data_IF_832184877712
#
_entry.id   IF_832184877712
#
_cell.length_a   1.000
_cell.length_b   1.000
_cell.length_c   1.000
_cell.angle_alpha   90.00
_cell.angle_beta   90.00
_cell.angle_gamma   90.00
#
_symmetry.space_group_name_H-M   'P 1'
#
loop_
_entity.id
_entity.type
_entity.pdbx_description
1 polymer ?
#
# COMPACT_ATOMS: atom_id res chain seq x y z
N UNK A 1 -6.93 -18.88 1.11
CA UNK A 1 -6.90 -19.17 0.23
C UNK A 1 -6.28 -17.89 -0.86
N UNK A 2 -5.35 -18.34 -1.58
CA UNK A 2 -4.36 -17.32 -1.97
C UNK A 2 -4.52 -16.58 -3.19
N UNK A 3 -5.06 -15.20 -2.90
CA UNK A 3 -5.69 -14.53 -4.16
C UNK A 3 -3.87 -13.64 -4.97
N UNK A 4 -4.14 -13.77 -6.06
CA UNK A 4 -3.37 -12.85 -6.91
C UNK A 4 -3.86 -11.70 -8.01
N UNK A 5 -3.40 -10.57 -7.24
CA UNK A 5 -4.33 -9.33 -8.36
C UNK A 5 -2.73 -8.45 -8.74
N UNK A 6 -2.87 -7.81 -9.62
CA UNK A 6 -2.17 -6.74 -10.29
C UNK A 6 -2.55 -5.24 -10.37
N UNK A 7 -2.15 -4.46 -9.62
CA UNK A 7 -2.38 -2.86 -9.75
C UNK A 7 -1.54 -2.28 -10.21
N UNK A 8 -1.74 -1.44 -11.77
CA UNK A 8 -0.97 -0.12 -11.89
C UNK A 8 -0.45 0.65 -11.18
N UNK A 9 1.13 0.24 -11.22
CA UNK A 9 1.85 1.26 -9.97
C UNK A 9 2.19 0.67 -9.10
N UNK A 10 1.38 -0.11 -8.36
CA UNK A 10 2.27 -1.56 -7.11
C UNK A 10 2.50 -2.56 -7.70
N UNK A 11 2.31 -2.71 -8.92
CA UNK A 11 2.93 -3.93 -9.27
C UNK A 11 1.69 -5.84 -9.29
N UNK A 12 2.38 -6.50 -9.02
CA UNK A 12 1.88 -8.19 -8.87
C UNK A 12 2.27 -8.34 -6.95
N UNK A 13 0.78 -8.42 -6.97
CA UNK A 13 0.81 -9.19 -5.49
C UNK A 13 0.08 -10.64 -4.96
N UNK A 14 0.74 -11.47 -4.07
CA UNK A 14 0.20 -12.10 -3.20
C UNK A 14 -0.49 -12.12 -2.34
N UNK A 15 -1.94 -12.25 -2.46
CA UNK A 15 -2.61 -12.07 -0.92
C UNK A 15 -3.12 -13.43 0.06
N UNK A 16 -2.84 -13.48 0.98
CA UNK A 16 -3.17 -15.26 1.82
C UNK A 16 -3.83 -14.29 3.18
N UNK A 17 -5.02 -14.89 3.52
CA UNK A 17 -5.74 -14.50 4.67
C UNK A 17 -6.53 -15.86 5.18
N UNK A 18 -5.93 -15.98 6.81
CA UNK A 18 -6.17 -17.37 7.66
C UNK A 18 -7.47 -16.34 8.66
N UNK A 19 -8.23 -17.40 9.26
CA UNK A 19 -8.79 -17.50 10.10
C UNK A 19 -8.33 -17.65 11.38
N UNK A 20 -8.15 -17.13 12.56
CA UNK A 20 -7.36 -16.91 13.26
C UNK A 20 -8.39 -17.40 14.68
N UNK A 21 -8.04 -18.53 15.34
CA UNK A 21 -9.24 -18.64 16.97
C UNK A 21 -8.47 -17.81 17.79
N UNK A 22 -8.72 -16.86 18.81
CA UNK A 22 -8.34 -16.50 19.53
C UNK A 22 -9.46 -17.04 20.55
N UNK A 23 -8.88 -17.06 21.87
CA UNK A 23 -9.73 -17.48 23.24
C UNK A 23 -10.30 -16.49 23.76
N UNK A 24 -9.38 -15.64 23.97
CA UNK A 24 -10.14 -13.82 24.29
C UNK A 24 -9.61 -12.78 23.76
N UNK A 25 -10.12 -11.33 24.37
CA UNK A 25 -10.05 -10.25 23.64
C UNK A 25 -8.65 -9.66 24.03
N UNK A 26 -8.23 -10.40 25.13
CA UNK A 26 -6.39 -10.08 25.86
C UNK A 26 -5.13 -10.78 24.57
N UNK A 27 -5.57 -11.85 24.60
CA UNK A 27 -4.88 -13.06 23.90
C UNK A 27 -4.64 -11.85 22.06
N UNK A 28 -5.95 -11.58 21.82
CA UNK A 28 -6.27 -11.04 20.58
C UNK A 28 -5.18 -9.46 20.51
N UNK A 29 -5.64 -8.75 21.54
CA UNK A 29 -4.69 -7.71 21.37
C UNK A 29 -3.11 -7.67 21.41
N UNK A 30 -3.15 -8.89 22.45
CA UNK A 30 -1.51 -9.07 22.43
C UNK A 30 -0.93 -9.91 21.31
N UNK A 31 -1.85 -10.33 20.37
CA UNK A 31 -1.49 -10.86 18.60
C UNK A 31 -1.42 -10.04 17.79
N UNK A 32 -2.18 -8.73 18.20
CA UNK A 32 -2.70 -7.79 17.14
C UNK A 32 -1.25 -6.84 17.48
N UNK A 33 -0.41 -6.80 18.54
CA UNK A 33 0.83 -5.79 18.94
C UNK A 33 1.64 -6.80 18.33
N UNK A 34 1.73 -8.15 18.53
CA UNK A 34 3.01 -8.42 17.75
C UNK A 34 3.17 -8.54 16.39
N UNK A 35 2.17 -8.50 15.82
CA UNK A 35 1.91 -8.69 14.42
C UNK A 35 2.19 -7.19 14.13
N UNK A 36 1.98 -6.20 14.47
CA UNK A 36 1.85 -4.94 14.28
C UNK A 36 3.60 -4.88 14.50
N UNK A 37 4.30 -5.00 14.82
CA UNK A 37 5.85 -5.05 15.60
C UNK A 37 6.77 -6.13 14.40
N UNK A 38 6.03 -7.21 13.87
CA UNK A 38 6.83 -8.00 12.74
C UNK A 38 6.30 -7.53 11.28
N UNK A 39 5.10 -6.65 11.78
CA UNK A 39 4.43 -5.90 10.05
C UNK A 39 5.86 -4.73 9.53
N UNK A 40 6.27 -3.92 10.74
CA UNK A 40 7.05 -2.90 10.73
C UNK A 40 8.47 -3.43 10.06
N UNK A 41 8.79 -4.68 10.48
CA UNK A 41 10.26 -5.39 10.25
C UNK A 41 10.18 -5.95 8.55
N UNK A 42 9.07 -6.15 8.44
CA UNK A 42 8.86 -7.19 6.75
C UNK A 42 8.58 -5.99 5.70
N UNK A 43 7.73 -4.75 5.95
CA UNK A 43 7.70 -3.67 4.68
C UNK A 43 8.67 -3.48 4.00
N UNK A 44 9.75 -3.54 4.39
CA UNK A 44 11.06 -3.40 3.76
C UNK A 44 11.45 -4.17 2.77
N UNK A 45 10.61 -5.66 3.29
CA UNK A 45 10.59 -6.57 1.94
C UNK A 45 9.45 -6.91 0.85
N UNK A 46 8.63 -5.56 0.91
CA UNK A 46 7.04 -6.08 0.24
C UNK A 46 6.90 -6.89 0.79
N UNK A 47 6.95 -7.24 2.22
CA UNK A 47 5.29 -7.91 2.53
C UNK A 47 4.94 -7.09 3.92
N UNK A 48 3.39 -7.59 4.03
CA UNK A 48 3.02 -6.76 4.63
C UNK A 48 1.95 -7.91 5.40
N UNK A 49 1.97 -7.39 6.61
CA UNK A 49 0.80 -8.42 7.85
C UNK A 49 0.13 -7.76 8.45
N UNK A 50 -1.59 -7.81 8.76
CA UNK A 50 -2.30 -7.23 9.69
C UNK A 50 -3.33 -8.36 10.12
N UNK A 51 -3.84 -8.00 11.20
CA UNK A 51 -4.66 -8.85 12.27
C UNK A 51 -5.77 -7.63 12.56
N UNK A 52 -7.21 -8.07 11.87
CA UNK A 52 -8.33 -7.30 11.78
C UNK A 52 -9.26 -8.71 12.04
N UNK A 53 -10.26 -8.28 13.26
CA UNK A 53 -11.71 -8.48 13.41
C UNK A 53 -13.14 -8.06 12.17
N UNK A 54 -13.65 -9.04 11.78
CA UNK A 54 -14.82 -8.94 11.23
C UNK A 54 -15.89 -8.57 12.05
N UNK A 55 -17.16 -8.47 11.24
CA UNK A 55 -18.28 -7.70 11.81
C UNK A 55 -18.80 -9.29 12.52
N UNK A 56 -18.29 -10.14 12.52
CA UNK A 56 -18.82 -11.69 13.24
C UNK A 56 -17.88 -12.13 14.59
N UNK A 57 -17.17 -11.03 14.46
CA UNK A 57 -15.74 -11.51 15.65
C UNK A 57 -14.62 -12.04 15.12
N UNK A 58 -14.74 -12.97 13.96
CA UNK A 58 -13.79 -13.53 13.52
C UNK A 58 -12.76 -12.52 13.44
N UNK A 59 -11.39 -13.33 13.49
CA UNK A 59 -9.93 -13.27 13.81
C UNK A 59 -9.52 -13.40 12.42
N UNK A 60 -9.21 -12.47 11.43
CA UNK A 60 -8.19 -12.78 10.21
C UNK A 60 -7.12 -12.17 10.26
N UNK A 61 -6.04 -13.07 9.92
CA UNK A 61 -4.54 -12.66 9.37
C UNK A 61 -4.88 -12.68 8.19
N UNK A 62 -4.46 -11.58 7.75
CA UNK A 62 -3.87 -11.46 6.42
C UNK A 62 -2.13 -11.24 6.32
N UNK A 63 -1.96 -11.89 4.85
CA UNK A 63 -0.31 -11.44 4.36
C UNK A 63 -0.59 -11.40 2.90
N UNK A 64 0.16 -10.15 2.53
CA UNK A 64 0.05 -9.08 1.10
C UNK A 64 1.75 -9.47 1.08
N UNK A 65 2.37 -10.00 -0.23
CA UNK A 65 3.07 -10.24 -0.83
C UNK A 65 3.86 -9.58 -2.20
N UNK A 66 4.39 -8.08 -2.33
CA UNK A 66 4.55 -7.53 -3.33
C UNK A 66 5.86 -8.47 -4.64
N UNK A 67 5.29 -9.30 -5.23
CA UNK A 67 5.87 -10.17 -6.20
C UNK A 67 7.12 -9.37 -7.06
N UNK A 68 6.61 -7.96 -7.17
CA UNK A 68 7.60 -7.44 -8.29
C UNK A 68 8.24 -6.19 -7.79
N UNK A 69 8.50 -6.41 -6.33
CA UNK A 69 9.38 -5.71 -5.26
C UNK A 69 10.47 -6.73 -5.67
N UNK A 70 10.21 -7.58 -5.59
CA UNK A 70 12.03 -8.70 -5.14
C UNK A 70 12.68 -8.63 -6.36
N UNK A 71 12.34 -8.11 -7.51
CA UNK A 71 12.71 -8.59 -8.91
C UNK A 71 13.98 -7.17 -9.38
N UNK A 72 14.02 -5.55 -8.29
CA UNK A 72 14.63 -4.51 -8.57
C UNK A 72 15.58 -3.92 -6.90
N UNK A 73 16.45 -4.36 -6.59
CA UNK A 73 17.65 -4.20 -6.26
C UNK A 73 18.28 -2.97 -6.59
N UNK A 74 17.55 -1.41 -6.59
CA UNK A 74 18.39 0.04 -7.37
C UNK A 74 17.94 1.00 -5.99
N UNK A 75 18.24 1.14 -5.21
CA UNK A 75 18.19 1.95 -4.35
C UNK A 75 16.84 3.13 -3.58
N UNK A 76 16.12 2.78 -2.79
CA UNK A 76 15.50 3.89 -2.18
C UNK A 76 14.26 2.84 -1.79
N UNK A 77 14.72 2.22 -0.61
CA UNK A 77 13.60 2.11 0.69
C UNK A 77 12.21 2.75 1.07
N UNK A 78 11.18 2.86 -0.13
CA UNK A 78 10.17 3.38 -0.57
C UNK A 78 9.05 2.50 0.43
N UNK A 79 9.26 3.24 1.50
CA UNK A 79 8.02 2.76 2.59
C UNK A 79 6.62 2.57 1.97
N UNK A 80 6.35 1.51 2.27
CA UNK A 80 5.01 0.66 1.70
C UNK A 80 3.88 1.54 2.16
N UNK A 81 4.13 2.11 3.32
CA UNK A 81 3.31 2.93 3.97
C UNK A 81 2.85 4.52 3.66
N UNK A 82 3.41 4.77 2.55
CA UNK A 82 3.37 6.02 2.11
C UNK A 82 2.30 6.16 0.63
N UNK A 83 2.31 5.19 0.25
CA UNK A 83 1.73 5.52 -1.26
C UNK A 83 -0.02 6.36 -0.98
N UNK A 84 0.26 7.28 -1.77
CA UNK A 84 -0.74 8.58 -1.54
C UNK A 84 -1.86 8.15 -3.22
N UNK A 85 -3.13 8.31 -2.67
CA UNK A 85 -3.87 8.33 -4.05
C UNK A 85 -3.74 9.34 -4.54
N UNK A 86 -4.29 8.81 -6.00
CA UNK A 86 -4.29 10.14 -7.18
C UNK A 86 -4.52 11.07 -6.83
N UNK A 87 -6.40 10.92 -6.08
CA UNK A 87 -7.05 11.91 -5.72
C UNK A 87 -6.18 12.94 -4.86
N UNK A 88 -5.19 12.92 -3.90
CA UNK A 88 -4.42 13.13 -2.31
C UNK A 88 -3.36 13.86 -3.48
N UNK A 89 -2.75 12.90 -3.87
CA UNK A 89 -1.81 14.02 -5.15
C UNK A 89 -2.01 14.81 -5.97
N UNK A 90 -3.28 14.64 -6.31
CA UNK A 90 -4.12 15.56 -7.23
C UNK A 90 -4.32 17.27 -6.57
N UNK A 91 -4.91 16.88 -5.01
CA UNK A 91 -5.39 17.75 -4.50
C UNK A 91 -4.26 18.47 -3.98
N UNK A 92 -3.37 18.10 -3.55
CA UNK A 92 -2.01 18.68 -3.50
C UNK A 92 -1.62 19.65 -4.10
N UNK A 93 -1.50 18.57 -5.14
CA UNK A 93 -0.73 19.64 -7.12
C UNK A 93 -1.23 21.37 -7.03
N UNK A 94 -2.68 21.19 -6.30
CA UNK A 94 -2.95 22.51 -6.55
C UNK A 94 -2.92 23.61 -6.09
N UNK A 95 -1.81 23.47 -5.12
CA UNK A 95 -1.24 24.12 -4.39
C UNK A 95 0.27 24.34 -4.30
N UNK A 96 0.47 23.42 -4.79
CA UNK A 96 2.15 23.58 -4.64
C UNK A 96 2.79 22.98 -6.11
N UNK A 97 4.66 23.44 -6.38
CA UNK A 97 5.23 23.16 -7.27
C UNK A 97 5.68 21.62 -7.79
N UNK A 98 5.26 21.05 -9.10
CA UNK A 98 5.57 19.44 -9.20
C UNK A 98 6.36 19.42 -8.96
N UNK A 99 7.42 19.76 -8.01
CA UNK A 99 8.95 19.09 -7.22
C UNK A 99 8.60 18.70 -6.02
N UNK A 100 8.00 19.54 -5.47
CA UNK A 100 7.24 19.57 -4.46
C UNK A 100 6.17 18.17 -4.26
N UNK A 101 5.26 18.06 -5.32
CA UNK A 101 4.34 17.38 -5.56
C UNK A 101 4.45 15.92 -5.50
N UNK A 102 6.27 15.67 -6.26
CA UNK A 102 6.66 14.46 -6.71
C UNK A 102 7.30 13.92 -5.25
N UNK A 103 7.76 14.99 -4.61
CA UNK A 103 7.91 14.47 -3.27
C UNK A 103 7.77 13.92 -2.44
N UNK A 104 6.07 14.45 -2.75
CA UNK A 104 5.06 14.19 -1.39
C UNK A 104 4.13 12.84 -1.56
N UNK A 105 4.63 12.81 -3.03
CA UNK A 105 4.01 11.37 -3.92
C UNK A 105 5.22 10.22 -3.43
N UNK A 106 5.88 10.27 -3.19
CA UNK A 106 7.28 9.64 -2.81
C UNK A 106 7.80 9.26 -4.06
N UNK A 107 7.68 10.17 -5.32
CA UNK A 107 8.29 9.53 -6.51
C UNK A 107 9.31 10.69 -7.23
N UNK A 108 10.30 10.38 -8.35
CA UNK A 108 11.09 10.85 -9.14
C UNK A 108 10.26 11.96 -9.40
N UNK A 109 10.25 13.26 -9.83
CA UNK A 109 9.69 14.63 -10.75
C UNK A 109 9.55 13.84 -11.98
N UNK A 110 10.28 13.32 -12.62
CA UNK A 110 10.17 12.46 -13.97
C UNK A 110 8.95 11.76 -14.44
N UNK A 111 9.09 10.83 -13.32
CA UNK A 111 8.48 9.56 -12.81
C UNK A 111 6.52 10.37 -12.38
N UNK A 112 6.52 11.24 -11.82
CA UNK A 112 5.35 12.29 -11.44
C UNK A 112 5.00 12.61 -12.61
N UNK A 113 5.22 13.55 -13.79
CA UNK A 113 5.00 13.83 -14.67
C UNK A 113 4.81 12.86 -16.21
N UNK A 114 5.55 11.51 -15.81
CA UNK A 114 5.02 10.40 -16.78
C UNK A 114 3.51 10.07 -16.32
N UNK A 115 3.81 9.94 -15.22
CA UNK A 115 2.06 9.40 -14.67
C UNK A 115 0.97 10.29 -14.40
N UNK A 116 1.64 11.90 -13.96
CA UNK A 116 0.04 12.81 -14.05
C UNK A 116 -0.26 12.96 -15.85
N UNK A 117 0.34 12.70 -16.98
CA UNK A 117 0.35 13.08 -18.63
C UNK A 117 -0.75 11.67 -18.37
N UNK A 118 -0.20 10.55 -18.22
CA UNK A 118 -0.81 8.98 -18.34
C UNK A 118 -2.34 9.18 -17.98
N UNK A 119 -2.58 9.57 -16.84
CA UNK A 119 -3.39 9.80 -16.05
C UNK A 119 -4.75 10.69 -16.35
N UNK A 120 -3.92 11.53 -16.81
CA UNK A 120 -4.47 12.83 -17.61
C UNK A 120 -4.99 12.67 -19.20
N UNK A 121 -4.60 11.70 -19.54
CA UNK A 121 -4.95 10.95 -21.15
C UNK A 121 -6.23 10.08 -20.62
N UNK A 122 -6.04 9.44 -19.96
CA UNK A 122 -6.92 8.15 -19.47
C UNK A 122 -8.15 8.46 -18.65
N UNK A 123 -7.87 10.13 -18.24
CA UNK A 123 -9.46 11.54 -17.47
C UNK A 123 -9.44 10.78 -16.33
N UNK A 124 -8.36 10.26 -15.63
CA UNK A 124 -8.18 9.54 -14.15
C UNK A 124 -7.23 10.56 -13.18
N UNK A 125 -7.25 11.74 -13.74
CA UNK A 125 -6.17 12.52 -12.93
C UNK A 125 -7.28 13.44 -12.12
N UNK A 126 -7.81 13.32 -11.27
CA UNK A 126 -9.01 13.96 -10.58
C UNK A 126 -9.19 13.61 -9.45
N UNK A 127 -10.30 14.35 -8.63
CA UNK A 127 -10.06 14.37 -6.73
C UNK A 127 -11.06 13.12 -6.53
N UNK A 128 -12.00 12.34 -7.13
CA UNK A 128 -12.51 11.21 -7.22
C UNK A 128 -12.02 9.99 -7.27
N UNK A 129 -10.44 9.65 -8.24
CA UNK A 129 -9.82 8.67 -8.23
C UNK A 129 -9.14 7.78 -7.04
N UNK A 130 -9.57 6.85 -6.71
CA UNK A 130 -9.26 5.98 -5.35
C UNK A 130 -8.02 5.43 -5.35
N UNK A 131 -7.40 5.44 -6.56
CA UNK A 131 -6.38 4.71 -6.87
C UNK A 131 -4.90 5.25 -6.44
N UNK A 132 -3.94 3.94 -6.33
CA UNK A 132 -2.92 4.92 -5.68
C UNK A 132 -1.68 5.35 -6.95
N UNK A 133 -1.54 6.34 -6.83
CA UNK A 133 -0.52 7.52 -7.91
C UNK A 133 0.96 6.52 -7.85
#
# INVERSE_FOLDING_TARGET
MLEKWSEPGLGKHVVESLELRVEDEEAFLQIQKEVSELDSLLKKYGMKLSLSQNKEEKSILKWDIALDRLKRAAGKKRDYGSAKKVSEVFLYSKLHKSAEVAEYAGVQLRTYQRRVKKYKEEQRWNEENSSFF
#
